data_IF_898568079360
#
_entry.id   IF_898568079360
#
_cell.length_a   1.000
_cell.length_b   1.000
_cell.length_c   1.000
_cell.angle_alpha   90.00
_cell.angle_beta   90.00
_cell.angle_gamma   90.00
#
_symmetry.space_group_name_H-M   'P 1'
#
loop_
_entity.id
_entity.type
_entity.pdbx_description
1 polymer ?
#
# COMPACT_ATOMS: atom_id res chain seq x y z
N UNK A 1 -2.95 -28.70 13.97
CA UNK A 1 -1.64 -29.12 13.42
C UNK A 1 -1.59 -29.19 11.95
N UNK A 2 -1.43 -28.49 11.13
CA UNK A 2 -1.47 -28.71 9.64
C UNK A 2 -0.86 -27.66 8.99
N UNK A 3 0.66 -28.30 9.03
CA UNK A 3 1.13 -27.94 7.53
C UNK A 3 1.11 -26.18 6.85
N UNK A 4 2.58 -25.89 7.38
CA UNK A 4 3.01 -24.77 6.84
C UNK A 4 3.99 -25.67 5.75
N UNK A 5 2.98 -26.00 4.86
CA UNK A 5 4.07 -26.43 3.44
C UNK A 5 5.26 -25.66 2.68
N UNK A 6 6.25 -25.60 2.94
CA UNK A 6 7.79 -25.18 1.97
C UNK A 6 7.48 -24.94 0.93
N UNK A 7 6.80 -23.79 0.45
CA UNK A 7 7.17 -23.06 -0.61
C UNK A 7 8.56 -23.59 -1.19
N UNK A 8 9.37 -24.53 -1.75
CA UNK A 8 10.38 -24.56 -1.81
C UNK A 8 11.12 -23.18 -2.63
N UNK A 9 12.28 -23.08 -2.32
CA UNK A 9 13.12 -21.75 -2.61
C UNK A 9 12.95 -21.86 -4.33
N UNK A 10 13.34 -23.12 -4.81
CA UNK A 10 12.99 -22.70 -6.27
C UNK A 10 11.57 -22.38 -6.98
N UNK A 11 10.42 -22.56 -6.22
CA UNK A 11 9.37 -22.02 -6.80
C UNK A 11 9.19 -20.99 -7.15
N UNK A 12 9.72 -20.13 -5.93
CA UNK A 12 9.84 -18.85 -5.39
C UNK A 12 10.45 -18.23 -6.38
N UNK A 13 11.66 -18.49 -6.80
CA UNK A 13 12.51 -18.13 -7.37
C UNK A 13 12.02 -18.17 -8.76
N UNK A 14 11.32 -18.63 -9.70
CA UNK A 14 10.86 -18.92 -10.91
C UNK A 14 10.12 -17.97 -10.79
N UNK A 15 8.52 -18.08 -9.44
CA UNK A 15 7.72 -16.99 -9.66
C UNK A 15 8.31 -15.58 -10.10
N UNK A 16 9.53 -15.13 -8.76
CA UNK A 16 9.97 -13.89 -9.17
C UNK A 16 10.41 -13.51 -10.37
N UNK A 17 11.11 -14.72 -11.10
CA UNK A 17 11.73 -14.15 -12.68
C UNK A 17 10.49 -14.20 -13.56
N UNK A 18 9.74 -15.28 -13.48
CA UNK A 18 8.58 -14.35 -14.22
C UNK A 18 7.94 -13.40 -14.05
N UNK A 19 7.67 -12.86 -13.09
CA UNK A 19 7.35 -11.51 -12.47
C UNK A 19 8.53 -10.17 -13.37
N UNK A 20 9.83 -10.63 -13.26
CA UNK A 20 10.97 -9.66 -13.88
C UNK A 20 11.15 -10.17 -14.98
N UNK A 21 10.25 -10.44 -16.10
CA UNK A 21 10.10 -10.82 -17.45
C UNK A 21 8.83 -9.54 -18.51
N UNK A 22 8.42 -8.48 -17.20
CA UNK A 22 7.79 -8.14 -18.21
C UNK A 22 8.36 -7.11 -19.04
N UNK A 23 8.60 -7.04 -20.08
CA UNK A 23 9.00 -5.88 -21.01
C UNK A 23 8.78 -4.71 -20.30
N UNK A 24 10.13 -3.89 -19.40
CA UNK A 24 10.32 -2.33 -19.03
C UNK A 24 10.06 -1.86 -20.50
N UNK A 25 9.24 -1.62 -21.04
CA UNK A 25 8.85 -0.80 -21.94
C UNK A 25 9.60 0.30 -22.23
N UNK A 26 10.76 0.47 -23.28
CA UNK A 26 12.09 1.26 -22.94
C UNK A 26 11.99 2.70 -23.30
N UNK A 27 11.27 3.28 -22.76
CA UNK A 27 10.46 4.66 -22.42
C UNK A 27 9.65 5.14 -21.96
N UNK A 28 9.14 4.79 -20.42
CA UNK A 28 8.60 5.39 -19.75
C UNK A 28 9.12 6.69 -19.10
N UNK A 29 8.29 7.15 -20.01
CA UNK A 29 8.24 9.19 -19.85
C UNK A 29 7.44 9.68 -18.69
N UNK A 30 8.20 10.36 -17.73
CA UNK A 30 7.05 11.50 -16.95
C UNK A 30 5.91 11.39 -17.43
N UNK A 31 5.78 12.11 -18.11
CA UNK A 31 4.17 12.16 -18.71
C UNK A 31 3.28 10.74 -18.64
N UNK A 32 4.20 9.71 -19.35
CA UNK A 32 3.09 8.30 -19.28
C UNK A 32 3.06 7.83 -17.96
N UNK A 33 3.93 7.94 -17.12
CA UNK A 33 3.61 7.56 -15.40
C UNK A 33 3.17 8.51 -14.91
N UNK A 34 2.55 9.48 -14.85
CA UNK A 34 1.76 10.32 -14.48
C UNK A 34 0.16 10.44 -15.12
N UNK A 35 0.15 9.77 -16.09
CA UNK A 35 -1.46 9.37 -16.80
C UNK A 35 -1.74 8.10 -16.70
N UNK A 36 -0.70 7.41 -16.23
CA UNK A 36 -0.75 5.89 -15.52
C UNK A 36 -1.73 6.48 -14.01
N UNK A 37 -1.38 7.56 -13.07
CA UNK A 37 -1.78 7.60 -12.11
C UNK A 37 -3.44 7.98 -12.02
N UNK A 38 -4.03 6.99 -11.28
CA UNK A 38 -5.94 7.56 -10.91
C UNK A 38 -5.43 8.91 -10.38
N UNK A 39 -6.73 9.84 -10.77
CA UNK A 39 -7.01 11.64 -10.40
C UNK A 39 -6.98 11.58 -8.78
N UNK A 40 -6.77 12.75 -8.77
CA UNK A 40 -6.91 13.28 -7.32
C UNK A 40 -8.27 12.88 -7.05
N UNK A 41 -8.99 13.17 -7.71
CA UNK A 41 -10.95 12.90 -7.49
C UNK A 41 -10.92 11.51 -6.88
N UNK A 42 -10.26 10.57 -7.48
CA UNK A 42 -10.50 9.28 -6.39
C UNK A 42 -9.77 9.24 -5.52
N UNK A 43 -9.30 9.86 -4.59
CA UNK A 43 -8.35 10.03 -3.41
C UNK A 43 -9.33 9.39 -2.28
N UNK A 44 -10.32 10.45 -1.91
CA UNK A 44 -11.11 10.01 -1.02
C UNK A 44 -11.74 8.30 -1.25
N UNK A 45 -11.79 7.95 -2.39
CA UNK A 45 -12.14 6.46 -2.77
C UNK A 45 -11.72 5.43 -2.23
N UNK A 46 -10.17 5.96 -2.15
CA UNK A 46 -8.68 4.59 -2.39
C UNK A 46 -8.69 4.62 -0.79
N UNK A 47 -8.66 5.84 -0.31
CA UNK A 47 -8.54 6.07 0.72
C UNK A 47 -9.50 5.08 2.20
N UNK A 48 -10.65 4.86 1.49
CA UNK A 48 -11.74 4.51 2.14
C UNK A 48 -11.59 3.11 1.70
N UNK A 49 -11.54 2.65 0.44
CA UNK A 49 -11.04 1.41 0.30
C UNK A 49 -9.37 0.43 1.49
N UNK A 50 -8.84 1.19 1.25
CA UNK A 50 -7.42 1.02 2.07
C UNK A 50 -7.73 0.78 3.48
N UNK A 51 -9.19 1.42 4.12
CA UNK A 51 -8.96 1.25 5.68
C UNK A 51 -10.28 0.06 5.39
N UNK A 52 -10.99 0.37 4.61
CA UNK A 52 -12.33 -0.96 4.76
C UNK A 52 -11.27 -2.17 4.70
N UNK A 53 -10.51 -2.33 3.85
CA UNK A 53 -9.58 -4.03 3.23
C UNK A 53 -9.04 -4.00 5.05
N UNK A 54 -8.31 -3.50 5.93
CA UNK A 54 -8.04 -3.31 6.95
C UNK A 54 -9.62 -4.14 7.79
N UNK A 55 -9.79 -3.26 8.37
CA UNK A 55 -11.75 -3.22 9.03
C UNK A 55 -12.06 -5.07 8.36
N UNK A 56 -12.10 -5.54 7.15
CA UNK A 56 -12.49 -6.83 6.88
C UNK A 56 -11.54 -7.58 7.17
N UNK A 57 -10.08 -7.35 7.56
CA UNK A 57 -9.27 -8.40 7.94
C UNK A 57 -9.16 -8.41 9.26
N UNK A 58 -10.05 -7.71 10.46
CA UNK A 58 -9.85 -7.93 11.48
C UNK A 58 -8.81 -7.20 12.26
N UNK A 59 -8.24 -5.97 11.53
CA UNK A 59 -7.53 -5.24 12.03
C UNK A 59 -7.78 -4.35 13.05
N UNK A 60 -7.29 -3.76 14.24
CA UNK A 60 -8.51 -2.62 14.96
C UNK A 60 -7.58 -1.64 14.33
N UNK A 61 -8.45 -0.54 13.98
CA UNK A 61 -7.63 0.80 13.53
C UNK A 61 -8.06 1.37 14.61
N UNK A 62 -6.59 2.08 14.75
CA UNK A 62 -6.46 3.12 15.67
C UNK A 62 -6.42 4.95 14.77
N UNK A 63 -6.52 5.65 15.45
CA UNK A 63 -6.41 6.77 14.65
C UNK A 63 -5.35 7.47 13.88
N UNK A 64 -5.83 7.38 12.31
CA UNK A 64 -4.69 7.34 11.02
C UNK A 64 -4.34 9.58 10.93
N UNK A 65 -3.32 9.63 10.61
CA UNK A 65 -3.26 10.63 10.36
C UNK A 65 -2.65 10.98 8.88
N UNK A 66 -3.37 11.88 8.63
CA UNK A 66 -3.51 12.38 6.91
C UNK A 66 -2.27 13.32 6.64
N UNK A 67 -1.76 13.68 5.73
CA UNK A 67 -1.22 14.82 4.97
C UNK A 67 -1.00 14.33 3.71
N UNK A 68 -1.89 15.49 3.04
CA UNK A 68 -1.72 16.24 1.69
C UNK A 68 -0.49 16.66 1.28
N UNK A 69 0.05 16.50 0.10
CA UNK A 69 1.38 17.09 -0.37
C UNK A 69 0.97 17.06 -2.10
N UNK A 70 1.47 18.53 -2.80
CA UNK A 70 1.02 18.52 -4.27
C UNK A 70 2.26 19.36 -4.90
N UNK A 71 2.86 18.73 -6.12
CA UNK A 71 3.52 19.42 -6.75
C UNK A 71 3.60 20.32 -7.89
N UNK A 72 3.53 20.98 -7.94
CA UNK A 72 2.91 22.13 -8.83
C UNK A 72 3.48 21.75 -10.39
N UNK A 73 4.72 21.87 -10.64
CA UNK A 73 5.34 21.39 -11.70
C UNK A 73 5.10 19.88 -12.48
N UNK A 74 4.90 19.29 -11.53
CA UNK A 74 5.09 17.67 -11.68
C UNK A 74 3.77 16.90 -12.39
N UNK A 75 2.62 17.94 -11.33
CA UNK A 75 1.15 17.55 -11.79
C UNK A 75 1.10 16.20 -10.45
N UNK A 76 1.76 15.74 -10.14
CA UNK A 76 2.18 14.76 -8.56
C UNK A 76 1.69 14.81 -7.57
N UNK A 77 0.56 14.07 -7.19
CA UNK A 77 -0.11 14.75 -5.49
C UNK A 77 0.18 13.45 -4.73
N UNK A 78 0.40 13.51 -3.43
CA UNK A 78 0.56 12.58 -2.49
C UNK A 78 -0.24 12.53 -1.48
N UNK A 79 -0.70 11.43 -0.62
CA UNK A 79 -1.55 11.31 0.10
C UNK A 79 -0.33 10.63 1.17
N UNK A 80 -0.11 11.31 2.55
CA UNK A 80 0.63 10.08 2.76
C UNK A 80 -0.50 9.42 4.32
N UNK A 81 -0.46 8.94 5.01
CA UNK A 81 -1.40 8.37 5.70
C UNK A 81 -0.67 7.23 6.80
N UNK A 82 -0.64 8.11 8.11
CA UNK A 82 0.46 7.50 9.17
C UNK A 82 -0.91 6.57 9.85
N UNK A 83 -0.35 5.00 9.95
CA UNK A 83 -2.23 4.81 10.63
C UNK A 83 -1.65 3.72 11.65
N UNK A 84 -1.84 3.48 12.87
CA UNK A 84 -1.38 2.67 13.69
C UNK A 84 -2.74 1.19 13.88
N UNK A 85 -2.47 0.33 13.84
CA UNK A 85 -3.06 -0.67 13.88
C UNK A 85 -2.25 -1.74 14.48
N UNK A 86 -3.72 -2.51 15.14
CA UNK A 86 -3.07 -3.62 16.11
C UNK A 86 -3.98 -5.39 15.47
N UNK A 87 -3.61 -6.70 15.53
CA UNK A 87 -3.38 -7.08 14.74
C UNK A 87 -2.31 -8.85 15.03
N UNK A 88 -2.84 -9.95 14.96
CA UNK A 88 -1.78 -11.34 14.62
C UNK A 88 -1.23 -10.39 13.47
N UNK A 89 0.09 -11.11 13.23
CA UNK A 89 0.89 -11.10 12.52
C UNK A 89 0.41 -11.85 10.75
N UNK A 90 -0.78 -12.63 10.77
CA UNK A 90 -1.03 -13.03 9.70
C UNK A 90 -1.80 -12.36 8.96
N UNK A 91 -2.56 -11.33 10.08
CA UNK A 91 -3.76 -10.49 9.74
C UNK A 91 -3.08 -9.35 8.89
N UNK A 92 -2.21 -9.03 9.56
CA UNK A 92 -1.40 -7.78 8.84
C UNK A 92 -0.48 -8.01 7.86
N UNK A 93 -0.01 -9.48 7.46
CA UNK A 93 0.72 -9.76 5.96
C UNK A 93 -0.44 -10.05 5.32
N UNK A 94 -2.10 -10.26 5.51
CA UNK A 94 -2.68 -10.20 4.29
C UNK A 94 -3.32 -8.97 4.22
N UNK A 95 -3.35 -8.25 5.17
CA UNK A 95 -3.16 -6.51 4.77
C UNK A 95 -2.58 -6.12 4.11
N UNK A 96 -1.62 -5.99 4.15
CA UNK A 96 -0.47 -5.51 3.60
C UNK A 96 -0.32 -6.22 1.87
N UNK A 97 -0.62 -7.69 1.95
CA UNK A 97 -0.99 -8.02 0.59
C UNK A 97 -2.06 -7.55 -0.76
N UNK A 98 -3.04 -7.31 0.44
CA UNK A 98 -4.53 -7.17 -0.01
C UNK A 98 -4.65 -5.88 -0.37
N UNK A 99 -4.43 -4.90 0.31
CA UNK A 99 -4.29 -3.28 0.46
C UNK A 99 -2.98 -2.98 -1.44
N UNK A 100 -1.71 -3.28 -1.22
CA UNK A 100 -1.25 -3.17 -2.42
C UNK A 100 -1.48 -4.05 -3.38
N UNK A 101 -2.43 -5.30 -4.01
CA UNK A 101 -2.63 -6.03 -4.40
C UNK A 101 -3.87 -5.15 -5.27
N UNK A 102 -4.85 -4.51 -4.42
CA UNK A 102 -6.14 -3.52 -4.47
C UNK A 102 -5.79 -2.51 -5.48
N UNK A 103 -4.50 -1.47 -5.03
CA UNK A 103 -4.08 -0.45 -5.73
C UNK A 103 -2.66 -0.14 -5.90
N UNK A 104 -2.67 -0.34 -7.47
CA UNK A 104 -1.23 -0.11 -7.83
C UNK A 104 -0.46 1.43 -7.90
N UNK A 105 -1.28 2.43 -7.56
CA UNK A 105 -0.73 3.43 -7.40
C UNK A 105 -0.85 4.34 -5.49
N UNK A 106 -0.30 2.71 -4.48
CA UNK A 106 -0.64 2.26 -3.58
C UNK A 106 0.86 2.31 -2.90
N UNK A 107 1.68 2.93 -2.14
CA UNK A 107 3.09 2.40 -1.63
C UNK A 107 2.98 2.49 -0.36
N UNK A 108 3.26 1.45 0.26
CA UNK A 108 4.17 1.47 2.03
C UNK A 108 5.44 1.67 2.40
N UNK A 109 5.40 2.81 2.38
CA UNK A 109 6.56 3.73 2.79
C UNK A 109 7.26 3.59 4.30
N UNK A 110 6.61 2.60 4.82
CA UNK A 110 6.90 2.06 6.61
C UNK A 110 6.39 0.98 7.27
N UNK A 111 6.98 0.44 8.04
CA UNK A 111 6.65 -0.64 8.26
C UNK A 111 7.13 -0.86 9.84
N UNK A 112 6.68 -0.43 10.86
CA UNK A 112 7.31 -0.96 11.99
C UNK A 112 6.08 -1.76 12.90
N UNK A 113 6.94 -2.55 13.34
CA UNK A 113 5.97 -4.16 14.25
C UNK A 113 6.88 -4.15 15.18
N UNK A 114 6.10 -3.77 16.67
CA UNK A 114 6.15 -4.52 18.16
C UNK A 114 5.25 -5.76 18.69
N UNK A 115 5.96 -6.21 19.40
CA UNK A 115 5.37 -7.34 20.24
C UNK A 115 5.01 -6.79 21.25
N UNK A 116 3.16 -6.51 21.89
CA UNK A 116 2.79 -6.27 22.91
C UNK A 116 3.55 -6.92 24.07
N UNK A 117 3.20 -7.83 24.13
CA UNK A 117 3.97 -8.92 25.33
C UNK A 117 4.33 -10.57 24.70
N UNK A 118 5.08 -11.34 25.72
CA UNK A 118 5.53 -12.14 25.05
C UNK A 118 5.21 -13.28 24.58
N UNK A 119 3.80 -13.85 25.34
CA UNK A 119 2.64 -14.52 25.48
C UNK A 119 1.45 -13.99 24.76
N UNK A 120 1.59 -12.79 24.19
CA UNK A 120 0.28 -12.33 23.33
C UNK A 120 0.85 -12.48 21.71
N UNK A 121 -0.25 -13.42 20.75
CA UNK A 121 0.04 -13.25 19.63
C UNK A 121 -0.63 -12.01 19.17
N UNK A 122 -0.91 -10.95 19.51
CA UNK A 122 -1.03 -9.50 19.21
C UNK A 122 0.27 -8.98 18.66
N UNK A 123 0.46 -8.39 17.46
CA UNK A 123 1.38 -6.87 17.00
C UNK A 123 0.55 -5.71 16.92
N UNK A 124 1.28 -4.68 18.00
CA UNK A 124 1.10 -3.60 17.06
C UNK A 124 2.19 -2.96 16.03
N UNK A 125 1.75 -2.51 15.19
CA UNK A 125 2.17 -2.31 13.83
C UNK A 125 2.19 -0.58 13.57
N UNK A 126 2.94 0.23 13.12
CA UNK A 126 2.81 1.46 12.73
C UNK A 126 3.26 1.49 10.96
N UNK A 127 2.03 1.61 10.63
CA UNK A 127 2.13 1.94 8.77
C UNK A 127 2.00 3.21 8.23
N UNK A 128 3.35 3.20 7.45
CA UNK A 128 2.82 4.56 6.64
C UNK A 128 2.64 3.90 5.42
N UNK A 129 1.71 4.63 4.81
CA UNK A 129 1.36 4.08 3.37
C UNK A 129 1.09 5.58 3.17
N UNK A 130 1.82 5.62 1.01
CA UNK A 130 1.62 6.90 0.30
C UNK A 130 0.32 6.88 -1.12
N UNK A 131 -1.09 6.97 -1.16
CA UNK A 131 -1.60 7.29 -2.46
C UNK A 131 -1.05 8.25 -3.41
N UNK A 132 -0.99 7.74 -4.42
CA UNK A 132 -0.15 8.80 -5.64
C UNK A 132 -1.21 8.96 -6.34
N UNK A 133 -1.40 10.11 -6.68
CA UNK A 133 -2.42 10.86 -7.81
C UNK A 133 -1.94 11.54 -8.87
N UNK A 134 -3.01 11.65 -9.84
CA UNK A 134 -2.67 12.59 -10.75
C UNK A 134 -3.41 13.79 -9.99
N UNK A 135 -3.02 15.29 -9.81
CA UNK A 135 -3.43 16.40 -9.61
C UNK A 135 -4.19 16.74 -10.93
N UNK A 136 -5.62 16.86 -10.78
CA UNK A 136 -6.67 17.50 -11.67
C UNK A 136 -6.10 18.79 -11.71
N UNK A 137 -5.79 19.51 -13.12
CA UNK A 137 -5.64 20.15 -13.09
C UNK A 137 -6.26 21.43 -12.94
N UNK A 138 -6.27 21.93 -12.21
CA UNK A 138 -6.94 23.19 -10.93
C UNK A 138 -7.46 24.23 -12.55
N UNK A 139 -8.80 24.13 -13.04
CA UNK A 139 -9.21 25.44 -13.22
C UNK A 139 -8.29 26.61 -12.38
N UNK A 140 -7.76 27.46 -13.00
CA UNK A 140 -7.31 28.27 -12.26
C UNK A 140 -8.35 29.74 -11.75
N UNK A 141 -8.71 29.79 -10.89
CA UNK A 141 -9.54 30.95 -10.91
C UNK A 141 -9.37 31.95 -11.26
#
# INVERSE_FOLDING_TARGET
>A
MLLWQNLTPAALRRSLRASAALPVSAAQTPAAFLAALPSSAERQRRLADLLEIGLRLGLEPQRSEQRLSADADTGLERLRISMPVQGSYAQLRHYLGAALAHDPALSLDRLHLRRQQRESQALQAELVWTLYSRREGGARP
#
